data_IF_078768107672
#
_entry.id   IF_078768107672
#
_cell.length_a   1.000
_cell.length_b   1.000
_cell.length_c   1.000
_cell.angle_alpha   90.00
_cell.angle_beta   90.00
_cell.angle_gamma   90.00
#
_symmetry.space_group_name_H-M   'P 1'
#
loop_
_entity.id
_entity.type
_entity.pdbx_description
1 polymer ?
#
# COMPACT_ATOMS: atom_id res chain seq x y z
N UNK A 1 16.14 -16.94 12.18
CA UNK A 1 16.16 -16.00 12.86
C UNK A 1 15.17 -15.03 13.37
N UNK A 2 15.25 -14.36 14.70
CA UNK A 2 14.71 -13.35 14.94
C UNK A 2 13.67 -12.33 14.37
N UNK A 3 12.42 -12.23 14.35
CA UNK A 3 12.00 -10.63 13.67
C UNK A 3 12.57 -9.71 14.02
N UNK A 4 12.41 -8.88 13.00
CA UNK A 4 12.97 -7.46 13.46
C UNK A 4 12.03 -6.38 12.65
N UNK A 5 11.03 -6.09 13.30
CA UNK A 5 9.78 -5.16 13.25
C UNK A 5 8.82 -5.60 11.90
N UNK A 6 8.34 -6.23 12.66
CA UNK A 6 7.30 -6.98 11.54
C UNK A 6 6.10 -5.90 11.46
N UNK A 7 5.62 -5.48 10.84
CA UNK A 7 4.80 -4.83 10.00
C UNK A 7 3.34 -5.18 10.15
N UNK A 8 3.46 -6.76 9.42
CA UNK A 8 1.79 -7.14 8.58
C UNK A 8 2.21 -8.36 8.82
N UNK A 9 1.01 -9.27 9.08
CA UNK A 9 0.65 -10.75 9.28
C UNK A 9 -0.73 -11.20 8.69
N UNK A 10 -0.78 -11.76 7.39
CA UNK A 10 -2.09 -12.55 7.00
C UNK A 10 -2.16 -14.00 6.81
N UNK A 11 -3.25 -14.28 6.42
CA UNK A 11 -3.32 -15.82 6.01
C UNK A 11 -3.77 -15.94 4.96
N UNK A 12 -2.76 -17.08 3.91
CA UNK A 12 -3.53 -17.30 2.85
C UNK A 12 -4.60 -18.16 3.01
N UNK A 13 -5.59 -18.51 1.89
CA UNK A 13 -6.10 -19.71 1.61
C UNK A 13 -5.64 -21.08 1.89
N UNK A 14 -4.73 -21.15 1.70
CA UNK A 14 -3.37 -22.64 2.05
C UNK A 14 -3.22 -23.28 3.00
N UNK A 15 -3.95 -22.16 4.14
CA UNK A 15 -3.71 -22.72 5.10
C UNK A 15 -2.05 -21.43 6.16
N UNK A 16 -1.66 -21.24 5.38
CA UNK A 16 -0.41 -21.13 5.51
C UNK A 16 -0.70 -19.28 6.49
N UNK A 17 0.40 -18.76 6.99
CA UNK A 17 0.35 -17.53 7.31
C UNK A 17 1.86 -17.05 6.72
N UNK A 18 1.81 -15.43 6.65
CA UNK A 18 2.61 -14.67 5.95
C UNK A 18 2.90 -13.83 6.99
N UNK A 19 4.27 -13.70 7.34
CA UNK A 19 4.48 -12.08 7.92
C UNK A 19 5.81 -11.32 7.34
N UNK A 20 4.93 -10.36 7.21
CA UNK A 20 6.29 -9.30 7.06
C UNK A 20 7.39 -8.53 8.00
N UNK A 21 8.38 -9.04 7.70
CA UNK A 21 9.47 -8.96 8.29
C UNK A 21 10.17 -7.76 8.13
N UNK A 22 10.06 -6.46 8.02
CA UNK A 22 9.90 -5.24 7.74
C UNK A 22 11.86 -4.81 7.22
N UNK A 23 12.47 -5.03 8.88
CA UNK A 23 13.74 -4.47 8.28
C UNK A 23 14.76 -5.66 8.46
N UNK A 24 14.34 -6.51 8.47
CA UNK A 24 15.15 -7.76 7.94
C UNK A 24 14.72 -8.05 6.23
N UNK A 25 13.86 -7.20 5.81
CA UNK A 25 14.03 -6.80 4.18
C UNK A 25 13.27 -8.25 3.81
N UNK A 26 12.36 -8.95 4.25
CA UNK A 26 11.83 -10.71 4.07
C UNK A 26 10.43 -10.77 4.32
N UNK A 27 9.68 -11.60 3.40
CA UNK A 27 8.58 -12.01 3.92
C UNK A 27 8.85 -13.75 4.20
N UNK A 28 7.94 -14.42 5.40
CA UNK A 28 8.35 -15.75 6.25
C UNK A 28 6.81 -16.28 6.22
N UNK A 29 6.86 -17.33 5.58
CA UNK A 29 5.60 -18.09 5.45
C UNK A 29 5.99 -19.61 6.55
N UNK A 30 5.07 -19.60 7.56
CA UNK A 30 4.34 -20.25 7.90
C UNK A 30 3.44 -21.22 8.03
N UNK A 31 3.57 -22.32 8.32
CA UNK A 31 2.09 -23.69 8.27
C UNK A 31 1.07 -23.22 9.65
N UNK A 32 0.08 -24.02 9.70
CA UNK A 32 -0.45 -24.44 10.39
C UNK A 32 -0.28 -24.18 11.89
N UNK A 33 1.21 -25.03 12.17
CA UNK A 33 1.66 -25.47 13.18
C UNK A 33 2.61 -24.41 13.83
N UNK A 34 2.74 -23.05 13.21
CA UNK A 34 4.31 -22.00 13.40
C UNK A 34 5.15 -22.42 12.55
N UNK A 35 5.60 -23.83 11.94
CA UNK A 35 6.66 -24.15 11.20
C UNK A 35 7.16 -22.93 10.09
N UNK A 36 8.23 -22.73 10.13
CA UNK A 36 8.84 -21.86 8.90
C UNK A 36 8.74 -22.46 8.06
N UNK A 37 8.27 -22.31 6.84
CA UNK A 37 7.92 -22.88 5.74
C UNK A 37 8.58 -22.57 4.20
N UNK A 38 8.84 -21.44 4.33
CA UNK A 38 9.27 -20.68 3.34
C UNK A 38 10.14 -19.23 3.83
N UNK A 39 11.04 -18.64 3.44
CA UNK A 39 11.28 -17.19 3.84
C UNK A 39 11.83 -16.70 2.34
N UNK A 40 11.56 -15.63 2.04
CA UNK A 40 11.43 -14.65 0.67
C UNK A 40 12.16 -14.07 0.95
N UNK A 41 13.29 -13.81 0.84
CA UNK A 41 14.62 -12.66 0.49
C UNK A 41 14.77 -12.09 -0.57
N UNK A 42 14.63 -12.69 -1.71
CA UNK A 42 14.45 -13.01 -3.22
C UNK A 42 13.66 -13.19 -3.93
N UNK A 43 13.23 -12.98 -5.12
CA UNK A 43 12.43 -12.98 -6.15
C UNK A 43 13.07 -12.56 -7.22
N UNK A 44 12.53 -13.08 -8.50
CA UNK A 44 12.94 -13.63 -9.93
C UNK A 44 11.92 -12.69 -10.59
N UNK A 45 12.49 -12.01 -11.40
CA UNK A 45 11.48 -10.80 -12.41
C UNK A 45 12.70 -11.00 -13.78
N UNK A 46 12.19 -11.52 -15.04
CA UNK A 46 12.89 -11.93 -16.23
C UNK A 46 14.25 -12.48 -15.94
N UNK A 47 14.63 -13.45 -15.64
CA UNK A 47 15.90 -13.98 -15.03
C UNK A 47 16.74 -13.12 -14.17
N UNK A 48 16.26 -11.90 -13.72
CA UNK A 48 16.80 -11.30 -12.96
C UNK A 48 16.58 -11.55 -11.43
N UNK A 49 17.53 -11.40 -10.70
CA UNK A 49 17.42 -11.41 -9.01
C UNK A 49 16.49 -10.10 -8.79
N UNK A 50 15.63 -9.52 -7.86
CA UNK A 50 15.57 -8.22 -7.16
C UNK A 50 15.39 -8.71 -5.53
N UNK A 51 15.11 -7.97 -4.91
CA UNK A 51 15.09 -7.74 -3.26
C UNK A 51 14.34 -6.79 -2.67
N UNK A 52 13.29 -7.25 -1.64
CA UNK A 52 12.51 -5.79 -0.92
C UNK A 52 13.65 -5.19 -0.34
N UNK A 53 12.50 -3.88 0.14
CA UNK A 53 13.61 -2.71 0.77
C UNK A 53 12.48 -2.52 1.50
N UNK A 54 12.60 -2.62 3.09
CA UNK A 54 11.54 -2.39 3.58
C UNK A 54 9.94 -2.26 3.28
N UNK A 55 9.76 -3.79 3.31
CA UNK A 55 8.43 -4.18 3.19
C UNK A 55 7.39 -3.89 3.66
N UNK A 56 6.21 -3.36 3.68
CA UNK A 56 5.59 -3.19 4.60
C UNK A 56 4.18 -4.04 5.00
N UNK A 57 3.47 -4.46 3.75
CA UNK A 57 2.34 -5.55 4.21
C UNK A 57 2.51 -6.59 2.75
N UNK A 58 1.94 -7.75 2.99
CA UNK A 58 1.86 -9.15 2.29
C UNK A 58 0.12 -9.61 2.26
N UNK A 59 -0.42 -9.23 1.16
CA UNK A 59 -1.69 -9.84 1.14
C UNK A 59 -1.71 -11.17 -0.04
N UNK A 60 -2.04 -12.31 0.17
CA UNK A 60 -2.64 -13.33 -0.58
C UNK A 60 -3.42 -14.08 -1.33
N UNK A 61 -3.79 -13.68 -2.40
CA UNK A 61 -5.01 -14.16 -3.40
C UNK A 61 -5.51 -15.80 -3.03
N UNK A 62 -7.12 -15.90 -3.53
CA UNK A 62 -7.45 -17.21 -3.16
C UNK A 62 -6.59 -18.32 -3.93
N UNK A 63 -6.34 -17.33 -5.49
CA UNK A 63 -4.93 -17.96 -6.34
C UNK A 63 -3.51 -18.66 -6.29
N UNK A 64 -3.69 -17.87 -4.67
CA UNK A 64 -2.19 -17.85 -3.91
C UNK A 64 -1.02 -16.91 -4.62
N UNK A 65 -1.70 -15.94 -5.37
CA UNK A 65 -0.57 -14.97 -5.57
C UNK A 65 -0.20 -13.93 -4.43
N UNK A 66 0.82 -13.95 -4.28
CA UNK A 66 1.12 -12.67 -3.06
C UNK A 66 1.25 -11.13 -3.85
N UNK A 67 0.64 -10.13 -3.28
CA UNK A 67 0.61 -8.90 -3.38
C UNK A 67 1.56 -8.65 -2.25
N UNK A 68 3.14 -7.70 -2.74
CA UNK A 68 4.14 -7.19 -1.84
C UNK A 68 4.08 -6.08 -2.01
N UNK A 69 4.05 -5.11 -0.77
CA UNK A 69 3.91 -3.41 -0.61
C UNK A 69 5.80 -3.32 -0.34
N UNK A 70 6.37 -3.33 -1.66
CA UNK A 70 8.02 -2.94 -1.24
C UNK A 70 8.39 -1.48 -0.91
N UNK A 71 7.99 -0.73 -0.09
CA UNK A 71 7.88 0.32 0.11
C UNK A 71 8.65 1.44 -0.18
N UNK A 72 10.01 0.75 0.88
CA UNK A 72 11.39 1.25 0.10
C UNK A 72 12.26 1.06 -1.17
N UNK A 73 11.47 0.19 -1.70
CA UNK A 73 11.83 0.37 -3.61
C UNK A 73 10.47 1.11 -3.87
N UNK A 74 9.80 1.91 -3.64
CA UNK A 74 8.29 2.23 -4.07
C UNK A 74 8.20 1.80 -5.39
N UNK A 75 7.34 0.16 -5.11
CA UNK A 75 6.84 -0.78 -5.77
C UNK A 75 5.48 -1.72 -5.08
N UNK A 76 4.86 -2.55 -5.46
CA UNK A 76 4.06 -3.49 -5.41
C UNK A 76 4.44 -4.84 -6.16
N UNK A 77 5.31 -5.74 -5.42
CA UNK A 77 5.74 -6.72 -6.58
C UNK A 77 4.13 -7.72 -6.39
N UNK A 78 4.32 -8.30 -7.59
CA UNK A 78 3.24 -9.25 -7.84
C UNK A 78 3.95 -10.41 -8.12
N UNK A 79 3.54 -11.44 -7.31
CA UNK A 79 4.39 -12.99 -7.54
C UNK A 79 3.55 -13.96 -7.19
N UNK A 80 4.11 -14.84 -7.95
CA UNK A 80 3.29 -16.70 -7.20
C UNK A 80 4.59 -16.96 -6.40
N UNK A 81 3.90 -18.68 -5.31
CA UNK A 81 4.61 -19.16 -4.31
C UNK A 81 5.57 -19.54 -4.67
N UNK A 82 6.57 -19.19 -5.45
CA UNK A 82 7.87 -19.77 -5.53
C UNK A 82 8.77 -18.04 -5.84
N UNK A 83 7.98 -17.16 -5.48
CA UNK A 83 8.78 -15.60 -5.82
C UNK A 83 9.33 -15.57 -7.04
N UNK A 84 8.57 -15.92 -7.90
CA UNK A 84 8.57 -15.38 -10.07
C UNK A 84 7.81 -14.13 -9.41
N UNK A 85 8.41 -13.19 -10.20
CA UNK A 85 7.56 -12.09 -9.92
C UNK A 85 6.92 -12.07 -11.61
N UNK A 86 5.48 -11.53 -11.45
CA UNK A 86 4.74 -11.79 -12.92
C UNK A 86 4.43 -10.43 -13.43
N UNK A 87 4.58 -9.29 -11.96
CA UNK A 87 3.69 -7.72 -12.60
C UNK A 87 4.86 -7.09 -11.76
N UNK A 88 5.07 -6.03 -11.85
CA UNK A 88 6.00 -4.49 -10.86
C UNK A 88 5.19 -3.24 -11.28
N UNK A 89 4.44 -3.05 -9.99
CA UNK A 89 3.58 -1.99 -10.02
C UNK A 89 4.66 -0.81 -9.46
N UNK A 90 4.57 0.92 -10.21
CA UNK A 90 5.43 1.65 -9.75
C UNK A 90 4.35 2.29 -10.02
N UNK A 91 4.34 3.98 -9.35
CA UNK A 91 3.84 4.92 -9.30
C UNK A 91 3.58 5.33 -11.03
N UNK A 92 2.03 5.79 -10.93
CA UNK A 92 0.95 5.44 -12.09
C UNK A 92 1.70 6.36 -12.86
N UNK A 93 1.50 6.43 -14.16
CA UNK A 93 1.97 7.59 -15.21
C UNK A 93 0.68 8.35 -15.90
N UNK A 94 -0.07 8.70 -14.45
CA UNK A 94 -1.48 9.50 -15.20
C UNK A 94 -1.64 10.92 -14.55
N UNK A 95 -2.57 11.67 -14.78
CA UNK A 95 -2.30 13.61 -14.76
C UNK A 95 -3.34 12.79 -13.24
N UNK A 96 -4.30 12.07 -13.25
CA UNK A 96 -5.28 11.56 -11.73
C UNK A 96 -4.58 11.68 -10.32
N UNK A 97 -3.09 10.83 -11.23
CA UNK A 97 -2.25 10.75 -9.53
C UNK A 97 -0.77 11.72 -9.48
N UNK A 98 -1.33 12.31 -8.07
CA UNK A 98 -0.34 13.48 -8.13
C UNK A 98 1.18 13.42 -8.44
N UNK A 99 1.40 14.56 -9.38
CA UNK A 99 3.00 14.35 -10.15
C UNK A 99 3.83 14.52 -8.31
N UNK A 100 3.44 15.38 -7.80
CA UNK A 100 4.51 16.26 -6.79
C UNK A 100 4.86 14.65 -5.35
N UNK A 101 3.64 13.61 -5.71
CA UNK A 101 3.85 12.60 -4.39
C UNK A 101 4.77 11.41 -5.32
N UNK A 102 5.15 10.64 -4.00
CA UNK A 102 5.79 9.46 -4.75
C UNK A 102 5.07 8.24 -4.37
N UNK A 103 5.05 7.16 -4.75
CA UNK A 103 4.59 6.01 -4.55
C UNK A 103 4.99 5.04 -3.22
N UNK A 104 4.31 5.12 -2.44
CA UNK A 104 5.31 4.34 -1.52
C UNK A 104 4.08 3.64 -0.61
N UNK A 105 3.66 2.29 -1.09
CA UNK A 105 2.41 1.19 -0.75
C UNK A 105 2.88 1.32 0.78
N UNK A 106 1.57 1.27 1.24
CA UNK A 106 2.07 1.12 3.35
C UNK A 106 0.81 -0.02 3.29
N UNK A 107 -0.22 -0.15 2.55
CA UNK A 107 -1.40 -1.44 2.89
C UNK A 107 -1.97 -1.95 1.75
N UNK A 108 -2.09 -2.66 1.54
CA UNK A 108 -3.25 -3.52 0.13
C UNK A 108 -3.89 -4.56 0.47
N UNK A 109 -5.19 -4.68 -0.17
CA UNK A 109 -5.93 -5.80 -0.68
C UNK A 109 -6.35 -6.09 -1.34
N UNK A 110 -6.62 -7.26 -2.27
CA UNK A 110 -7.16 -7.27 -3.09
C UNK A 110 -8.73 -8.30 -3.04
N UNK A 111 -9.34 -7.80 -3.75
CA UNK A 111 -11.26 -8.23 -3.63
C UNK A 111 -10.87 -9.50 -4.49
N UNK A 112 -12.01 -10.54 -4.25
CA UNK A 112 -12.76 -11.85 -4.92
C UNK A 112 -12.64 -11.39 -6.85
N UNK A 113 -12.98 -10.13 -7.12
CA UNK A 113 -12.61 -10.02 -8.86
C UNK A 113 -11.19 -9.36 -9.38
N UNK A 114 -10.50 -9.57 -8.28
CA UNK A 114 -9.26 -8.79 -8.76
C UNK A 114 -8.69 -7.40 -9.06
N UNK A 115 -9.35 -6.34 -8.09
CA UNK A 115 -9.03 -5.13 -7.87
C UNK A 115 -8.53 -5.28 -6.82
N UNK A 116 -7.27 -4.50 -6.91
CA UNK A 116 -6.34 -4.46 -5.96
C UNK A 116 -6.40 -2.94 -5.49
N UNK A 117 -6.55 -2.40 -3.90
CA UNK A 117 -6.57 -1.46 -3.57
C UNK A 117 -5.62 -0.60 -2.54
N UNK A 118 -4.63 0.10 -2.49
CA UNK A 118 -3.56 0.28 -2.14
C UNK A 118 -3.45 2.15 -1.37
N UNK A 119 -2.84 1.42 0.24
CA UNK A 119 -2.88 2.98 1.04
C UNK A 119 -1.57 3.29 0.38
N UNK A 120 -1.12 4.72 0.42
CA UNK A 120 -0.29 5.25 0.29
C UNK A 120 0.18 6.04 0.64
N UNK A 121 1.38 6.35 1.50
CA UNK A 121 2.00 7.31 2.63
C UNK A 121 2.17 8.52 1.61
N UNK A 122 1.38 9.88 2.43
CA UNK A 122 1.16 10.92 1.56
C UNK A 122 0.43 11.19 0.68
N UNK A 123 -0.47 10.10 0.17
CA UNK A 123 -1.55 9.93 -0.41
C UNK A 123 -2.52 10.22 0.05
N UNK A 124 -3.63 11.94 -0.08
CA UNK A 124 -4.35 11.66 0.73
C UNK A 124 -6.14 11.64 0.04
N UNK A 125 -6.06 11.06 -1.38
CA UNK A 125 -7.26 11.19 -1.90
C UNK A 125 -7.92 10.05 -1.87
N UNK A 126 -7.60 9.35 -1.08
CA UNK A 126 -8.12 7.84 -0.58
C UNK A 126 -7.14 6.63 -1.09
N UNK A 127 -7.12 5.51 -1.14
CA UNK A 127 -7.13 4.19 -1.60
C UNK A 127 -6.58 4.45 -3.20
N UNK A 128 -5.49 4.16 -3.43
CA UNK A 128 -5.41 4.05 -5.00
C UNK A 128 -5.42 2.67 -5.45
N UNK A 129 -6.35 2.49 -6.62
CA UNK A 129 -7.01 1.67 -7.09
C UNK A 129 -6.81 1.06 -8.34
N UNK A 130 -6.06 0.20 -8.88
CA UNK A 130 -6.41 -0.95 -9.85
C UNK A 130 -6.92 -1.83 -10.04
N UNK A 131 -7.48 -2.12 -11.37
CA UNK A 131 -7.99 -2.78 -12.05
C UNK A 131 -8.25 -4.10 -11.88
N UNK A 132 -8.23 -5.06 -12.51
CA UNK A 132 -8.33 -6.35 -12.63
C UNK A 132 -7.00 -7.26 -13.57
N UNK A 133 -6.60 -6.08 -14.14
CA UNK A 133 -5.66 -6.51 -14.97
C UNK A 133 -4.08 -5.45 -15.19
N UNK A 134 -4.51 -5.16 -13.56
CA UNK A 134 -3.43 -3.95 -12.93
C UNK A 134 -3.05 -2.76 -13.56
N UNK A 135 -4.11 -2.19 -13.97
CA UNK A 135 -4.29 -0.66 -14.33
C UNK A 135 -4.40 0.04 -13.56
N UNK A 136 -4.21 1.46 -13.08
CA UNK A 136 -4.76 2.27 -12.51
C UNK A 136 -5.91 2.82 -12.77
N UNK A 137 -7.04 2.93 -12.57
CA UNK A 137 -8.31 3.30 -12.41
C UNK A 137 -8.35 5.05 -11.92
N UNK A 138 -8.10 4.88 -10.07
CA UNK A 138 -7.96 6.74 -9.71
C UNK A 138 -8.15 5.80 -8.28
N UNK A 139 -8.70 6.84 -7.17
CA UNK A 139 -9.05 6.78 -6.16
C UNK A 139 -10.26 6.13 -5.61
N UNK A 140 -10.61 5.39 -4.85
CA UNK A 140 -11.37 4.87 -3.65
C UNK A 140 -11.45 5.70 -2.43
N UNK A 141 -12.98 5.89 -1.84
CA UNK A 141 -12.95 6.45 -0.57
C UNK A 141 -12.77 8.00 -0.58
N UNK A 142 -12.51 8.19 -1.45
CA UNK A 142 -11.73 10.04 -1.43
C UNK A 142 -12.21 11.15 -0.65
N UNK A 143 -11.31 11.48 0.41
CA UNK A 143 -12.14 12.56 1.09
C UNK A 143 -12.27 13.59 0.22
N UNK A 144 -13.48 13.86 -0.65
CA UNK A 144 -13.29 15.38 -1.55
C UNK A 144 -14.10 15.97 -0.41
N UNK A 145 -13.44 16.55 -0.04
CA UNK A 145 -13.85 17.77 0.70
C UNK A 145 -14.17 18.37 -0.31
N UNK A 146 -15.40 18.48 -0.67
CA UNK A 146 -16.14 19.62 -1.44
C UNK A 146 -16.11 21.34 -0.46
N UNK A 147 -14.77 22.30 -0.88
CA UNK A 147 -14.51 23.12 -0.53
C UNK A 147 -15.66 23.82 0.11
N UNK A 148 -16.34 24.08 1.55
CA UNK A 148 -17.35 24.49 1.77
C UNK A 148 -16.76 26.26 1.44
N UNK A 149 -17.60 27.05 1.37
CA UNK A 149 -17.60 28.52 1.26
C UNK A 149 -16.78 29.06 2.52
N UNK A 150 -17.11 28.39 3.62
CA UNK A 150 -15.70 28.26 5.12
C UNK A 150 -14.36 28.16 4.53
N UNK A 151 -14.16 27.21 4.14
CA UNK A 151 -12.53 26.47 3.51
C UNK A 151 -12.32 27.47 2.44
N UNK A 152 -12.94 28.08 1.53
CA UNK A 152 -12.72 29.07 0.42
C UNK A 152 -11.94 30.57 1.31
N UNK A 153 -12.90 31.30 2.03
CA UNK A 153 -12.67 32.34 2.73
C UNK A 153 -11.73 31.90 3.62
N UNK A 154 -11.13 30.65 4.50
CA UNK A 154 -10.65 30.66 5.56
C UNK A 154 -8.81 30.76 4.51
N UNK A 155 -8.90 30.02 3.34
CA UNK A 155 -7.87 29.98 2.39
C UNK A 155 -7.15 30.96 2.16
N UNK A 156 -8.33 32.21 1.60
CA UNK A 156 -7.92 33.28 1.09
C UNK A 156 -7.69 34.39 2.56
N UNK A 157 -8.31 34.03 3.61
CA UNK A 157 -7.26 35.29 5.03
C UNK A 157 -6.13 34.22 4.91
N UNK A 158 -6.35 32.89 4.82
CA UNK A 158 -4.52 33.28 4.82
C UNK A 158 -3.45 33.32 3.88
N UNK A 159 -3.99 33.54 2.93
CA UNK A 159 -3.20 34.44 1.71
C UNK A 159 -2.83 35.64 2.96
N UNK A 160 -3.57 36.65 2.87
CA UNK A 160 -4.21 37.93 3.85
C UNK A 160 -3.55 38.30 4.97
N UNK A 161 -3.47 37.25 5.88
CA UNK A 161 -3.49 37.29 7.00
C UNK A 161 -2.04 37.09 7.34
N UNK A 162 -1.00 38.06 8.54
CA UNK A 162 -0.11 37.74 9.06
C UNK A 162 0.37 36.45 9.75
N UNK A 163 1.63 36.78 10.01
CA UNK A 163 2.43 35.78 10.47
C UNK A 163 1.94 35.00 11.83
N UNK A 164 1.64 36.04 12.51
CA UNK A 164 0.71 35.58 13.72
C UNK A 164 -0.28 35.41 14.04
N UNK A 165 -0.84 35.97 13.00
CA UNK A 165 -2.24 35.36 12.36
C UNK A 165 -2.48 34.10 11.80
N UNK A 166 -1.54 33.73 11.62
CA UNK A 166 -1.73 32.24 10.76
C UNK A 166 -1.32 31.40 11.66
N UNK A 167 -0.42 31.81 12.84
CA UNK A 167 -0.12 30.70 13.48
C UNK A 167 -1.00 30.15 14.83
N UNK A 168 -2.19 30.83 14.76
CA UNK A 168 -3.30 30.65 15.01
C UNK A 168 -4.49 30.10 14.57
N UNK A 169 -4.41 30.38 12.97
CA UNK A 169 -5.26 29.22 12.28
C UNK A 169 -5.48 27.62 12.62
N UNK A 170 -6.86 26.98 13.16
CA UNK A 170 -6.67 25.68 12.84
C UNK A 170 -6.12 25.15 11.17
N UNK A 171 -5.19 23.86 11.59
CA UNK A 171 -4.95 23.63 10.70
C UNK A 171 -6.08 22.53 10.00
N UNK A 172 -6.16 22.50 9.04
CA UNK A 172 -7.58 21.46 8.59
C UNK A 172 -5.93 19.90 8.24
N UNK A 173 -5.89 19.25 8.92
CA UNK A 173 -4.87 17.80 8.41
C UNK A 173 -5.68 16.90 7.90
N UNK A 174 -5.63 16.51 6.60
CA UNK A 174 -6.17 15.20 5.89
C UNK A 174 -6.23 14.00 7.12
N UNK A 175 -6.99 13.43 7.08
CA UNK A 175 -6.60 12.17 7.59
C UNK A 175 -6.22 11.30 6.91
N UNK A 176 -5.14 10.84 6.90
CA UNK A 176 -4.99 9.51 6.05
C UNK A 176 -5.13 8.03 6.56
N UNK A 177 -5.52 7.45 5.59
CA UNK A 177 -6.42 6.14 5.98
C UNK A 177 -5.14 5.06 6.36
N UNK A 178 -5.01 4.52 7.57
CA UNK A 178 -4.08 3.92 7.91
C UNK A 178 -3.75 2.32 7.98
N UNK A 179 -5.13 1.31 7.29
CA UNK A 179 -5.31 0.26 7.41
C UNK A 179 -6.61 -0.13 5.98
N UNK A 180 -6.44 -1.50 5.74
CA UNK A 180 -7.62 -1.95 4.54
C UNK A 180 -7.58 -3.50 5.35
N UNK A 181 -8.89 -3.27 5.06
CA UNK A 181 -9.71 -4.98 4.85
C UNK A 181 -10.88 -4.95 4.20
N UNK A 182 -10.78 -6.50 3.76
CA UNK A 182 -11.42 -7.06 3.08
C UNK A 182 -12.74 -8.19 3.95
N UNK A 183 -13.97 -8.08 3.82
CA UNK A 183 -14.51 -8.74 4.07
C UNK A 183 -15.14 -10.38 3.47
N UNK A 184 -15.49 -11.50 3.79
CA UNK A 184 -15.91 -12.27 3.34
C UNK A 184 -17.43 -12.16 2.05
N UNK A 185 -17.42 -11.41 1.90
CA UNK A 185 -18.79 -10.74 1.25
C UNK A 185 -18.33 -10.14 -0.30
N UNK A 186 -16.77 -9.99 -0.51
CA UNK A 186 -16.44 -9.09 -1.83
C UNK A 186 -15.28 -10.02 -2.61
#
# INVERSE_FOLDING_TARGET
>A
GELNSPTDITSGNDGNIYITDCKNNRIIKLDSEYRTVHVYTEFSFEGKKQTLNSPTNVFVSADGTLYISDNGNRRILVCNNNGEIRRILTKPESELFPQDKEFLPEDLVVTGTGVLYVLCDGIYQGAVVFDEDLNFTGFYGSNTVEPTLKIITENLWKKLATKEQRSKMSRYVPVQYSSLDIDEED
#
